data_IF_185172676054
#
_entry.id   IF_185172676054
#
_cell.length_a   1.000
_cell.length_b   1.000
_cell.length_c   1.000
_cell.angle_alpha   90.00
_cell.angle_beta   90.00
_cell.angle_gamma   90.00
#
_symmetry.space_group_name_H-M   'P 1'
#
loop_
_entity.id
_entity.type
_entity.pdbx_description
1 polymer ?
#
# COMPACT_ATOMS: atom_id res chain seq x y z
N UNK A 1 -18.56 8.87 -5.64
CA UNK A 1 -17.43 8.72 -6.38
C UNK A 1 -16.81 7.36 -5.91
N UNK A 2 -16.46 6.24 -6.94
CA UNK A 2 -15.75 5.07 -6.27
C UNK A 2 -14.52 5.92 -7.17
N UNK A 3 -13.27 5.64 -5.88
CA UNK A 3 -11.88 6.17 -6.84
C UNK A 3 -11.43 4.69 -6.79
N UNK A 4 -10.42 4.50 -7.21
CA UNK A 4 -9.57 3.62 -7.64
C UNK A 4 -7.92 4.17 -7.53
N UNK A 5 -7.38 3.27 -6.84
CA UNK A 5 -5.52 3.78 -6.89
C UNK A 5 -5.01 4.34 -8.26
N UNK A 6 -5.11 4.68 -9.27
CA UNK A 6 -5.00 5.27 -10.46
C UNK A 6 -5.56 6.50 -9.98
N UNK A 7 -6.16 6.51 -9.59
CA UNK A 7 -7.01 8.31 -9.44
C UNK A 7 -6.22 8.65 -8.65
N UNK A 8 -5.36 8.16 -7.59
CA UNK A 8 -5.02 8.54 -6.26
C UNK A 8 -3.50 8.62 -6.35
N UNK A 9 -2.68 7.51 -6.76
CA UNK A 9 -1.39 7.38 -6.50
C UNK A 9 -0.36 7.62 -7.72
N UNK A 10 -0.65 8.44 -8.44
CA UNK A 10 0.10 9.57 -9.46
C UNK A 10 0.03 11.20 -8.93
N UNK A 11 -0.76 11.47 -7.76
CA UNK A 11 -0.78 12.49 -6.95
C UNK A 11 0.27 13.04 -5.95
N UNK A 12 0.76 13.83 -6.53
CA UNK A 12 1.98 14.32 -6.01
C UNK A 12 1.15 14.49 -4.18
N UNK A 13 2.74 14.59 -2.99
CA UNK A 13 2.22 14.66 -1.89
C UNK A 13 1.22 15.41 -1.25
N UNK A 14 1.59 17.37 -1.46
CA UNK A 14 0.51 17.95 -1.57
C UNK A 14 -0.85 17.67 -1.96
N UNK A 15 -1.26 16.98 -2.98
CA UNK A 15 -2.54 16.62 -3.56
C UNK A 15 -3.28 15.48 -2.78
N UNK A 16 -2.08 14.80 -2.82
CA UNK A 16 -2.78 13.46 -2.00
C UNK A 16 -2.85 13.79 -0.59
N UNK A 17 -2.22 14.68 0.26
CA UNK A 17 -2.59 15.19 1.80
C UNK A 17 -3.92 15.77 1.41
N UNK A 18 -4.01 17.48 1.03
CA UNK A 18 -5.38 17.79 0.23
C UNK A 18 -6.39 16.89 0.49
N UNK A 19 -6.53 15.63 0.04
CA UNK A 19 -7.75 14.34 0.14
C UNK A 19 -7.35 13.58 1.67
N UNK A 20 -6.77 14.27 2.42
CA UNK A 20 -6.34 13.24 3.79
C UNK A 20 -6.51 14.16 4.78
N UNK A 21 -8.23 13.50 5.59
CA UNK A 21 -7.74 14.34 7.13
C UNK A 21 -7.10 14.21 7.74
N UNK A 22 -5.83 14.90 8.23
CA UNK A 22 -4.92 14.84 9.19
C UNK A 22 -5.12 14.95 10.46
N UNK A 23 -4.72 14.18 11.17
CA UNK A 23 -4.41 14.70 12.91
C UNK A 23 -3.35 14.16 13.90
N UNK A 24 -3.41 15.28 14.55
CA UNK A 24 -1.78 14.61 15.32
C UNK A 24 -2.21 14.02 16.63
N UNK A 25 -1.51 13.22 17.24
CA UNK A 25 -1.53 11.92 18.01
C UNK A 25 -0.46 12.17 19.33
N UNK A 26 -0.80 12.22 20.68
CA UNK A 26 0.14 11.54 21.65
C UNK A 26 0.41 10.09 21.58
N UNK A 27 2.26 10.49 21.39
CA UNK A 27 2.49 9.06 21.81
C UNK A 27 2.64 8.82 22.79
N UNK A 28 3.27 7.84 23.57
CA UNK A 28 3.75 7.50 25.22
C UNK A 28 4.76 6.74 24.76
N UNK A 29 5.91 7.91 24.30
CA UNK A 29 7.58 7.32 24.31
C UNK A 29 7.74 6.48 25.31
N UNK A 30 8.85 5.92 25.38
CA UNK A 30 9.70 5.10 26.45
C UNK A 30 10.54 5.90 27.36
N UNK A 31 10.04 6.44 28.09
CA UNK A 31 10.50 7.75 29.02
C UNK A 31 9.51 7.92 30.09
N UNK A 32 9.98 7.73 31.33
CA UNK A 32 9.17 7.91 32.26
C UNK A 32 8.04 9.39 32.70
N UNK A 33 7.39 9.09 33.73
CA UNK A 33 6.05 10.11 34.06
C UNK A 33 6.57 11.61 34.32
N UNK A 34 7.73 12.03 33.66
CA UNK A 34 8.40 13.55 33.61
C UNK A 34 8.83 13.92 32.16
N UNK A 35 9.21 13.41 31.26
CA UNK A 35 10.16 14.03 30.33
C UNK A 35 9.63 13.22 28.77
N UNK A 36 9.18 14.18 27.91
CA UNK A 36 9.20 14.04 26.14
C UNK A 36 7.36 13.53 26.42
N UNK A 37 6.61 14.36 26.57
CA UNK A 37 5.27 13.75 25.72
C UNK A 37 4.90 15.01 24.85
N UNK A 38 5.60 14.59 23.42
CA UNK A 38 5.70 15.79 22.15
C UNK A 38 4.54 14.80 21.05
N UNK A 39 3.54 15.55 21.04
CA UNK A 39 1.98 15.59 19.92
C UNK A 39 2.67 15.62 18.50
N UNK A 40 3.80 14.07 18.58
CA UNK A 40 4.57 14.62 17.05
C UNK A 40 4.10 13.35 16.03
N UNK A 41 2.90 12.37 17.01
CA UNK A 41 2.52 11.43 15.84
C UNK A 41 1.30 12.19 14.75
N UNK A 42 1.55 11.24 13.87
CA UNK A 42 0.41 11.86 12.57
C UNK A 42 -0.27 10.73 12.28
N UNK A 43 -1.61 10.41 12.51
CA UNK A 43 -2.75 10.31 11.53
C UNK A 43 -3.11 10.70 10.24
N UNK A 44 -3.30 10.35 9.25
CA UNK A 44 -3.65 10.67 7.71
C UNK A 44 -5.04 9.93 8.00
N UNK A 45 -6.49 9.99 7.12
CA UNK A 45 -7.70 8.90 7.09
C UNK A 45 -7.67 9.92 5.50
N UNK A 46 -8.37 8.48 4.65
CA UNK A 46 -8.08 9.69 2.83
C UNK A 46 -10.03 9.30 3.32
N UNK A 47 -10.49 10.88 2.92
CA UNK A 47 -11.91 11.43 2.79
C UNK A 47 -12.63 10.51 1.75
N UNK A 48 -13.53 10.37 2.11
CA UNK A 48 -14.38 9.41 1.55
C UNK A 48 -14.38 7.58 1.35
N UNK A 49 -13.01 7.61 1.33
CA UNK A 49 -12.63 5.98 1.79
C UNK A 49 -12.10 5.53 3.30
N UNK A 50 -12.30 4.69 3.66
CA UNK A 50 -12.20 3.65 5.02
C UNK A 50 -10.89 3.26 5.32
N UNK A 51 -9.96 4.63 4.68
CA UNK A 51 -8.21 3.84 4.73
C UNK A 51 -7.50 4.82 5.94
N UNK A 52 -6.81 4.35 6.63
CA UNK A 52 -6.17 5.29 7.65
C UNK A 52 -4.66 4.51 7.68
N UNK A 53 -3.74 5.34 7.93
CA UNK A 53 -2.01 5.37 7.88
C UNK A 53 -1.35 6.54 9.21
N UNK A 54 -1.21 5.89 9.99
CA UNK A 54 -0.67 6.44 11.43
C UNK A 54 1.10 6.57 11.15
N UNK A 55 1.59 7.62 11.62
CA UNK A 55 3.18 7.26 11.82
C UNK A 55 3.27 8.02 13.09
N UNK A 56 4.50 8.20 13.72
CA UNK A 56 4.94 8.31 15.04
C UNK A 56 6.13 7.60 15.57
N UNK A 57 7.48 7.45 14.83
CA UNK A 57 8.35 6.76 14.88
C UNK A 57 9.71 7.89 15.59
N UNK A 58 9.75 8.87 14.70
CA UNK A 58 10.44 10.39 14.90
C UNK A 58 9.72 11.10 15.75
N UNK A 59 10.38 11.77 16.74
CA UNK A 59 10.23 13.20 17.37
C UNK A 59 9.82 14.48 16.39
N UNK A 60 9.93 14.27 15.19
CA UNK A 60 9.25 15.28 14.20
C UNK A 60 8.12 14.97 13.60
N UNK A 61 7.06 15.66 13.91
CA UNK A 61 5.50 15.88 13.13
C UNK A 61 6.02 15.80 11.80
N UNK A 62 7.06 16.45 11.26
CA UNK A 62 7.13 16.72 9.58
C UNK A 62 7.83 15.39 8.93
N UNK A 63 8.43 14.88 9.76
CA UNK A 63 9.04 13.32 9.51
C UNK A 63 8.16 12.20 9.35
N UNK A 64 7.20 12.41 10.83
CA UNK A 64 6.09 11.93 10.76
C UNK A 64 4.67 11.68 9.72
N UNK A 65 4.66 12.98 8.96
CA UNK A 65 3.98 12.83 8.15
C UNK A 65 4.23 12.69 7.08
N UNK A 66 5.53 12.60 6.38
CA UNK A 66 5.87 12.15 5.38
C UNK A 66 5.47 10.67 5.78
N UNK A 67 6.09 10.21 6.59
CA UNK A 67 5.62 8.24 6.58
C UNK A 67 4.17 7.89 6.62
N UNK A 68 3.68 8.66 7.40
CA UNK A 68 2.01 8.57 7.32
C UNK A 68 1.76 8.57 5.80
N UNK A 69 2.09 9.43 5.00
CA UNK A 69 1.62 9.85 3.41
C UNK A 69 2.34 8.82 2.95
N UNK A 70 3.49 7.89 2.92
CA UNK A 70 4.27 6.60 2.15
C UNK A 70 3.30 5.82 2.97
N UNK A 71 2.93 5.07 4.07
CA UNK A 71 1.93 4.40 4.09
C UNK A 71 0.81 4.14 3.56
N UNK A 72 0.38 5.65 3.44
CA UNK A 72 -1.25 5.55 2.43
C UNK A 72 -1.16 5.18 1.43
N UNK A 73 -0.06 5.68 0.86
CA UNK A 73 0.19 5.49 -0.49
C UNK A 73 0.08 3.87 -0.20
N UNK A 74 0.41 2.82 0.34
CA UNK A 74 0.90 1.45 0.53
C UNK A 74 -0.74 1.38 0.63
N UNK A 75 -1.21 1.52 1.88
CA UNK A 75 -2.76 0.92 1.87
C UNK A 75 -3.92 1.58 0.77
N UNK A 76 -3.62 2.46 -0.41
CA UNK A 76 -4.62 2.49 -1.36
C UNK A 76 -4.21 1.81 -2.21
N UNK A 77 -2.41 1.05 -2.61
CA UNK A 77 -2.42 0.24 -3.36
C UNK A 77 -3.10 -1.06 -3.01
N UNK A 78 -2.94 -2.02 -1.60
CA UNK A 78 -3.73 -2.85 -1.06
C UNK A 78 -5.14 -2.88 -1.29
N UNK A 79 -5.61 -1.72 -0.89
CA UNK A 79 -7.26 -1.85 -0.85
C UNK A 79 -8.16 -1.39 -1.96
N UNK A 80 -7.41 -0.09 -2.77
CA UNK A 80 -8.64 0.14 -3.63
C UNK A 80 -7.81 -0.77 -4.94
N UNK A 81 -9.17 -1.14 -5.54
CA UNK A 81 -8.69 -1.74 -7.11
C UNK A 81 -8.84 -1.14 -8.39
N UNK A 82 -8.22 -1.61 -9.29
CA UNK A 82 -8.21 -0.87 -10.43
C UNK A 82 -9.16 -1.95 -11.55
N UNK A 83 -9.93 -1.98 -12.77
CA UNK A 83 -9.53 -2.69 -13.43
C UNK A 83 -8.20 -3.05 -14.48
N UNK A 84 -7.88 -4.76 -14.84
CA UNK A 84 -6.75 -4.58 -15.13
C UNK A 84 -7.08 -4.34 -16.77
N UNK A 85 -6.01 -3.74 -17.78
CA UNK A 85 -6.03 -2.99 -18.38
C UNK A 85 -4.94 -3.85 -19.66
N UNK A 86 -5.62 -3.88 -20.91
CA UNK A 86 -4.59 -4.80 -21.74
C UNK A 86 -3.13 -4.73 -21.82
N UNK A 87 -2.89 -3.50 -21.25
CA UNK A 87 -1.16 -2.87 -21.27
C UNK A 87 -0.64 -2.95 -19.95
N UNK A 88 -1.66 -3.62 -19.23
CA UNK A 88 -1.04 -4.20 -17.69
C UNK A 88 0.54 -4.69 -17.76
N UNK A 89 0.85 -5.44 -18.33
CA UNK A 89 2.34 -6.11 -18.10
C UNK A 89 3.47 -4.83 -18.92
N UNK A 90 2.90 -3.77 -20.24
CA UNK A 90 3.78 -3.24 -20.31
C UNK A 90 3.78 -1.80 -19.07
N UNK A 91 2.41 -1.42 -18.30
CA UNK A 91 2.65 -0.71 -17.36
C UNK A 91 4.07 -1.27 -15.85
N UNK A 92 3.27 -2.38 -16.17
CA UNK A 92 4.66 -3.15 -14.90
C UNK A 92 5.73 -3.33 -15.21
N UNK A 93 5.98 -3.74 -16.43
CA UNK A 93 7.64 -3.66 -16.80
C UNK A 93 8.19 -2.44 -17.18
N UNK A 94 7.93 -0.79 -17.48
CA UNK A 94 8.33 0.07 -17.31
C UNK A 94 8.46 0.94 -15.93
N UNK A 95 8.27 0.14 -14.97
CA UNK A 95 8.38 0.34 -13.78
C UNK A 95 9.64 -0.38 -13.28
N UNK A 96 10.15 0.28 -12.81
CA UNK A 96 11.55 -0.23 -11.93
C UNK A 96 11.33 -1.65 -10.80
N UNK A 97 10.56 -2.51 -11.12
CA UNK A 97 9.92 -3.54 -10.05
C UNK A 97 11.04 -4.51 -9.30
N UNK A 98 12.27 -4.56 -9.88
CA UNK A 98 13.38 -5.48 -9.62
C UNK A 98 13.94 -4.64 -8.53
N UNK A 99 14.60 -3.21 -8.48
CA UNK A 99 14.94 -2.54 -7.59
C UNK A 99 14.18 -1.58 -6.91
N UNK A 100 12.77 -1.79 -7.22
CA UNK A 100 12.18 -0.90 -6.30
C UNK A 100 12.07 -1.76 -4.57
N UNK A 101 11.85 -0.72 -3.64
CA UNK A 101 11.77 -1.06 -2.51
C UNK A 101 10.38 0.02 -1.69
N UNK A 102 10.21 -0.49 -0.67
CA UNK A 102 9.33 0.16 0.35
C UNK A 102 9.18 1.61 0.75
N UNK A 103 10.36 2.09 0.31
CA UNK A 103 10.36 3.73 0.30
C UNK A 103 10.85 4.20 -0.93
N UNK A 104 10.41 3.62 -2.03
CA UNK A 104 9.97 3.79 -3.48
C UNK A 104 9.12 4.86 -3.54
N UNK A 105 8.90 5.79 -4.12
CA UNK A 105 7.22 6.19 -4.18
C UNK A 105 6.73 5.33 -5.78
N UNK A 106 7.49 4.35 -6.35
CA UNK A 106 6.74 3.55 -6.88
C UNK A 106 6.95 2.63 -6.97
N UNK A 107 6.92 1.75 -5.48
CA UNK A 107 6.65 0.77 -5.25
C UNK A 107 5.60 0.16 -4.95
N UNK A 108 4.27 1.65 -4.45
CA UNK A 108 2.74 1.32 -3.95
C UNK A 108 2.24 1.25 -5.47
N UNK A 109 2.65 1.41 -6.63
CA UNK A 109 2.00 1.80 -7.80
C UNK A 109 2.63 -0.31 -8.15
N UNK A 110 3.59 -0.41 -8.20
CA UNK A 110 3.73 -1.75 -8.56
C UNK A 110 3.31 -2.62 -8.16
N UNK A 111 2.67 -2.54 -6.57
CA UNK A 111 1.69 -3.25 -5.68
C UNK A 111 0.39 -2.96 -6.08
N UNK A 112 -0.30 -2.42 -6.50
CA UNK A 112 -1.39 -1.64 -6.77
C UNK A 112 -1.41 -2.90 -8.21
N UNK A 113 -0.90 -2.76 -9.12
CA UNK A 113 -0.69 -3.33 -10.33
C UNK A 113 -0.74 -4.90 -9.81
N UNK A 114 0.37 -5.09 -9.66
CA UNK A 114 0.50 -6.79 -9.31
C UNK A 114 -0.84 -7.06 -8.36
N UNK A 115 -1.88 -6.37 -7.72
CA UNK A 115 -2.65 -6.99 -6.04
C UNK A 115 -4.28 -7.01 -7.69
N UNK A 116 -4.57 -6.20 -8.74
CA UNK A 116 -5.61 -6.31 -9.51
C UNK A 116 -5.19 -7.37 -10.58
N UNK A 117 -4.22 -7.39 -10.48
CA UNK A 117 -3.67 -9.00 -11.59
C UNK A 117 -4.33 -10.14 -10.62
N UNK A 118 -3.62 -10.22 -9.37
CA UNK A 118 -4.20 -11.63 -8.50
C UNK A 118 -5.59 -11.42 -8.28
N UNK A 119 -6.04 -10.34 -7.90
CA UNK A 119 -7.87 -10.06 -7.63
C UNK A 119 -8.38 -10.50 -8.62
N UNK A 120 -7.75 -10.59 -10.23
CA UNK A 120 -8.92 -11.09 -10.55
C UNK A 120 -8.49 -12.36 -10.99
N UNK A 121 -7.19 -13.21 -10.68
CA UNK A 121 -6.65 -14.59 -10.60
C UNK A 121 -6.21 -15.37 -9.71
N UNK A 122 -7.83 -14.82 -9.17
CA UNK A 122 -7.73 -15.82 -7.68
C UNK A 122 -6.82 -15.85 -6.60
N UNK A 123 -5.98 -14.90 -6.83
CA UNK A 123 -4.64 -14.28 -5.86
C UNK A 123 -3.61 -15.25 -6.70
N UNK A 124 -3.00 -16.00 -7.39
CA UNK A 124 -2.54 -16.93 -8.00
C UNK A 124 -1.32 -16.33 -8.34
N UNK A 125 -0.02 -16.31 -7.60
CA UNK A 125 1.09 -15.64 -8.16
C UNK A 125 1.71 -16.44 -9.18
N UNK A 126 1.83 -17.15 -9.98
CA UNK A 126 2.06 -18.62 -10.62
C UNK A 126 1.64 -17.94 -11.93
N UNK A 127 0.19 -17.54 -12.26
CA UNK A 127 -0.58 -16.82 -13.63
C UNK A 127 0.08 -15.41 -13.67
N UNK A 128 0.40 -14.50 -12.97
CA UNK A 128 1.46 -13.41 -13.50
C UNK A 128 2.28 -13.67 -13.80
N UNK A 129 3.71 -14.51 -12.90
CA UNK A 129 4.80 -15.13 -12.88
C UNK A 129 4.95 -15.75 -14.91
N UNK A 130 3.69 -16.40 -15.16
CA UNK A 130 3.75 -16.87 -16.21
C UNK A 130 3.70 -15.77 -17.27
N UNK A 131 2.68 -14.79 -17.13
CA UNK A 131 2.67 -13.51 -17.74
C UNK A 131 4.07 -13.05 -18.13
N UNK A 132 4.50 -12.53 -17.12
CA UNK A 132 5.69 -11.78 -16.95
C UNK A 132 6.86 -12.76 -17.65
N UNK A 133 6.67 -13.84 -17.51
CA UNK A 133 8.09 -14.81 -18.20
C UNK A 133 8.74 -15.15 -17.08
N UNK A 134 8.81 -14.66 -15.72
CA UNK A 134 9.77 -14.76 -14.22
C UNK A 134 9.53 -15.74 -13.62
N UNK A 135 10.01 -15.94 -12.71
CA UNK A 135 10.25 -17.38 -11.43
C UNK A 135 8.61 -17.04 -10.74
N UNK A 136 7.75 -17.66 -10.23
CA UNK A 136 7.08 -17.16 -9.01
C UNK A 136 7.19 -16.32 -7.62
N UNK A 137 9.30 -17.13 -7.35
CA UNK A 137 9.55 -16.41 -6.05
C UNK A 137 10.23 -14.83 -6.57
N UNK A 138 10.28 -14.69 -7.46
CA UNK A 138 10.64 -13.60 -8.29
C UNK A 138 9.50 -12.38 -7.90
N UNK A 139 8.47 -12.99 -8.17
CA UNK A 139 7.14 -12.00 -8.13
C UNK A 139 6.85 -12.08 -6.69
N UNK A 140 6.48 -12.89 -5.41
CA UNK A 140 6.80 -13.18 -4.25
C UNK A 140 7.41 -12.73 -3.65
N UNK A 141 8.93 -12.09 -4.10
CA UNK A 141 9.87 -11.16 -3.70
C UNK A 141 9.80 -9.95 -3.91
N UNK A 142 8.87 -9.61 -4.78
CA UNK A 142 8.52 -7.77 -4.73
C UNK A 142 7.62 -8.09 -3.98
N UNK A 143 6.35 -8.93 -3.12
CA UNK A 143 5.51 -8.21 -2.29
C UNK A 143 6.58 -8.24 -0.92
N UNK A 144 7.12 -9.68 -0.71
CA UNK A 144 7.92 -9.88 1.09
C UNK A 144 8.53 -8.41 1.15
N UNK A 145 8.80 -7.51 -0.06
CA UNK A 145 9.68 -6.26 0.66
C UNK A 145 8.76 -5.57 1.59
N UNK A 146 7.72 -5.46 1.77
CA UNK A 146 6.64 -5.14 3.06
C UNK A 146 5.60 -5.85 3.78
N UNK A 147 5.68 -6.32 4.27
CA UNK A 147 5.25 -7.18 5.58
C UNK A 147 3.51 -6.73 5.16
N UNK A 148 3.38 -5.62 4.93
CA UNK A 148 1.74 -5.08 4.96
C UNK A 148 1.33 -5.59 3.22
N UNK A 149 2.05 -5.90 2.43
CA UNK A 149 1.31 -6.40 1.27
C UNK A 149 1.66 -7.90 1.69
N UNK A 150 2.46 -8.81 2.72
CA UNK A 150 2.20 -10.02 2.62
C UNK A 150 0.95 -10.14 3.27
N UNK A 151 0.60 -9.42 4.39
CA UNK A 151 -1.04 -10.05 5.20
C UNK A 151 -1.95 -9.35 3.61
N UNK A 152 -1.67 -8.70 3.41
CA UNK A 152 -2.89 -8.23 2.48
C UNK A 152 -3.26 -9.73 1.74
N UNK A 153 -2.24 -10.21 1.14
CA UNK A 153 -2.49 -11.01 -0.29
C UNK A 153 -2.65 -12.58 1.13
N UNK A 154 -2.05 -12.74 2.01
CA UNK A 154 -2.76 -14.09 2.85
C UNK A 154 -4.47 -13.76 3.22
N UNK A 155 -4.31 -12.54 3.79
CA UNK A 155 -6.30 -11.96 4.07
C UNK A 155 -6.48 -12.24 2.98
N UNK A 156 -6.56 -11.65 1.47
CA UNK A 156 -7.26 -12.05 0.40
C UNK A 156 -7.54 -13.60 -0.07
N UNK A 157 -6.55 -13.91 0.20
CA UNK A 157 -6.60 -15.67 -0.27
C UNK A 157 -7.32 -16.32 0.57
N UNK A 158 -7.73 -15.99 1.74
CA UNK A 158 -8.35 -16.74 2.71
C UNK A 158 -9.93 -16.63 2.44
N UNK A 159 -10.09 -15.15 1.99
CA UNK A 159 -11.21 -14.54 1.47
C UNK A 159 -11.90 -15.19 0.61
N UNK A 160 -10.80 -15.44 -0.50
CA UNK A 160 -11.22 -15.86 -1.64
C UNK A 160 -11.65 -17.68 -1.95
N UNK A 161 -10.86 -18.18 -1.02
CA UNK A 161 -11.44 -19.59 -0.22
C UNK A 161 -12.59 -19.76 -0.22
N UNK A 162 -12.64 -18.90 1.18
CA UNK A 162 -14.41 -18.96 1.82
C UNK A 162 -15.05 -19.15 0.88
N UNK A 163 -14.89 -17.98 -0.04
CA UNK A 163 -16.17 -17.26 -0.87
C UNK A 163 -16.22 -18.62 -1.83
N UNK A 164 -15.67 -19.57 -2.21
CA UNK A 164 -15.59 -21.00 -3.23
C UNK A 164 -16.53 -22.00 -2.51
N UNK A 165 -15.41 -22.26 -1.11
CA UNK A 165 -16.38 -23.18 -0.12
C UNK A 165 -17.89 -23.08 0.38
N UNK A 166 -18.68 -21.86 -0.18
CA UNK A 166 -20.10 -21.71 -0.15
C UNK A 166 -21.10 -21.45 -1.15
N UNK A 167 -20.40 -22.47 -2.40
CA UNK A 167 -21.11 -22.83 -3.39
C UNK A 167 -21.06 -24.16 -3.59
#
# INVERSE_FOLDING_TARGET
MNRNWRDLLPLDDSQLLRLCRMSTLRRPGPGGQKKNVTDSAVRLRLTGENLEATAGESRSQHTNRANALNRMRLEIALRLRATVEDDFILNLESLNYLTSNAKNKQYPEIIALIFDYLGENNWDPRLLAKEMNIGQKAVLKIIEKDRRAIRALTEAKQTSSLRHSRK
#
